data_IF_446612915963
#
_entry.id   IF_446612915963
#
_cell.length_a   1.000
_cell.length_b   1.000
_cell.length_c   1.000
_cell.angle_alpha   90.00
_cell.angle_beta   90.00
_cell.angle_gamma   90.00
#
_symmetry.space_group_name_H-M   'P 1'
#
loop_
_entity.id
_entity.type
_entity.pdbx_description
1 polymer ?
#
# COMPACT_ATOMS: atom_id res chain seq x y z
N UNK A 1 11.73 11.95 16.24
CA UNK A 1 10.61 11.08 15.62
C UNK A 1 9.44 12.01 14.46
N UNK A 2 9.39 11.84 13.54
CA UNK A 2 8.53 12.05 12.44
C UNK A 2 7.48 11.23 12.64
N UNK A 3 6.27 11.40 13.11
CA UNK A 3 4.77 11.31 13.27
C UNK A 3 3.66 11.72 11.78
N UNK A 4 3.88 10.67 10.85
CA UNK A 4 2.98 11.08 9.54
C UNK A 4 1.56 10.38 9.56
N UNK A 5 0.71 11.33 9.14
CA UNK A 5 -0.55 10.95 9.19
C UNK A 5 -0.97 10.77 8.02
N UNK A 6 -1.20 9.47 7.47
CA UNK A 6 -1.41 9.21 6.23
C UNK A 6 -3.33 9.34 5.80
N UNK A 7 -3.40 9.79 4.41
CA UNK A 7 -4.62 9.67 3.62
C UNK A 7 -4.42 9.05 2.61
N UNK A 8 -5.03 7.45 2.29
CA UNK A 8 -5.10 6.75 0.97
C UNK A 8 -5.55 7.17 0.03
N UNK A 9 -6.26 6.40 -0.84
CA UNK A 9 -6.59 6.82 -2.31
C UNK A 9 -8.13 7.26 -1.93
N UNK A 10 -7.84 8.21 -2.79
CA UNK A 10 -9.15 9.20 -2.21
C UNK A 10 -10.50 9.22 -3.42
N UNK A 11 -10.22 8.51 -4.77
CA UNK A 11 -11.46 8.66 -5.85
C UNK A 11 -12.46 8.92 -5.49
N UNK A 12 -12.61 10.30 -4.84
CA UNK A 12 -13.88 11.37 -5.40
C UNK A 12 -14.74 11.47 -4.15
N UNK A 13 -13.81 11.38 -2.83
CA UNK A 13 -14.79 11.13 -1.45
C UNK A 13 -14.04 12.35 -0.52
N UNK A 14 -14.76 13.61 -1.05
CA UNK A 14 -14.21 14.25 -0.80
C UNK A 14 -14.49 14.23 1.03
N UNK A 15 -15.16 13.49 1.69
CA UNK A 15 -15.90 13.42 3.21
C UNK A 15 -14.53 12.97 3.74
N UNK A 16 -13.63 12.48 3.34
CA UNK A 16 -12.58 11.71 3.90
C UNK A 16 -11.35 12.85 4.66
N UNK A 17 -11.64 13.87 3.94
CA UNK A 17 -10.93 15.22 4.25
C UNK A 17 -11.42 15.66 6.04
N UNK A 18 -12.96 15.59 6.01
CA UNK A 18 -13.14 15.73 7.56
C UNK A 18 -12.66 14.97 8.46
N UNK A 19 -12.92 13.60 8.20
CA UNK A 19 -12.60 12.75 8.39
C UNK A 19 -11.45 12.85 9.32
N UNK A 20 -10.39 12.92 8.35
CA UNK A 20 -8.72 13.42 8.50
C UNK A 20 -8.76 14.69 9.99
N UNK A 21 -9.86 15.82 9.56
CA UNK A 21 -9.52 16.63 10.13
C UNK A 21 -10.06 16.29 12.04
N UNK A 22 -11.00 15.41 11.86
CA UNK A 22 -11.59 15.18 13.11
C UNK A 22 -10.57 14.10 14.04
N UNK A 23 -9.60 13.21 13.12
CA UNK A 23 -8.63 13.09 13.76
C UNK A 23 -7.39 13.51 13.78
N UNK A 24 -7.18 14.49 13.09
CA UNK A 24 -5.69 15.37 13.24
C UNK A 24 -6.07 16.56 14.70
N UNK A 25 -7.67 16.90 14.80
CA UNK A 25 -7.72 17.45 15.91
C UNK A 25 -7.33 16.71 17.60
N UNK A 26 -7.14 15.28 17.51
CA UNK A 26 -6.78 15.10 18.31
C UNK A 26 -5.32 14.63 18.73
N UNK A 27 -4.78 14.66 17.72
CA UNK A 27 -3.05 14.08 18.33
C UNK A 27 -2.30 15.79 17.04
N UNK A 28 -1.06 15.60 17.45
CA UNK A 28 -0.38 16.08 16.67
C UNK A 28 0.37 15.35 15.34
N UNK A 29 0.71 15.66 14.35
CA UNK A 29 1.40 15.12 13.35
C UNK A 29 2.55 16.04 12.24
N UNK A 30 3.56 15.34 12.38
CA UNK A 30 4.69 16.29 11.88
C UNK A 30 4.44 16.45 10.08
N UNK A 31 3.81 15.37 9.46
CA UNK A 31 3.48 15.76 8.29
C UNK A 31 2.06 14.87 8.09
N UNK A 32 1.55 15.21 6.60
CA UNK A 32 0.33 14.49 6.24
C UNK A 32 0.42 14.16 4.75
N UNK A 33 0.66 12.51 4.65
CA UNK A 33 1.12 12.27 3.62
C UNK A 33 -0.31 11.77 2.54
N UNK A 34 -1.01 12.22 1.59
CA UNK A 34 -2.32 11.41 0.60
C UNK A 34 -1.06 10.61 -0.49
N UNK A 35 -1.66 9.59 -0.68
CA UNK A 35 -1.06 8.77 -1.56
C UNK A 35 -1.84 9.27 -2.76
N UNK A 36 -2.63 9.97 -2.86
CA UNK A 36 -3.11 10.20 -4.85
C UNK A 36 -4.12 9.29 -5.14
N UNK A 37 -4.28 9.38 -6.37
CA UNK A 37 -5.82 8.77 -6.86
C UNK A 37 -6.63 9.77 -5.92
N UNK A 38 -7.17 11.21 -6.81
CA UNK A 38 -7.78 12.08 -6.05
C UNK A 38 -8.87 12.42 -7.18
N UNK A 39 -9.44 11.37 -8.01
CA UNK A 39 -10.25 11.52 -9.31
C UNK A 39 -10.78 9.58 -9.46
N UNK A 40 -11.80 10.03 -9.99
CA UNK A 40 -12.48 8.61 -10.46
C UNK A 40 -12.79 7.64 -10.04
N UNK A 41 -14.22 7.40 -9.47
CA UNK A 41 -15.02 6.68 -8.85
C UNK A 41 -16.22 5.58 -10.06
N UNK A 42 -16.60 4.42 -9.18
CA UNK A 42 -17.61 4.16 -10.12
C UNK A 42 -18.95 4.89 -10.67
N UNK A 43 -19.43 4.25 -11.65
CA UNK A 43 -20.15 5.15 -12.29
C UNK A 43 -20.06 6.98 -12.18
N UNK A 44 -18.94 7.47 -11.81
CA UNK A 44 -18.95 9.01 -11.61
C UNK A 44 -18.58 9.57 -12.75
N UNK A 45 -18.20 9.04 -14.04
CA UNK A 45 -17.36 9.71 -14.83
C UNK A 45 -18.20 11.24 -15.17
N UNK A 46 -19.21 11.01 -14.95
CA UNK A 46 -20.02 12.54 -15.75
C UNK A 46 -20.19 13.69 -14.52
N UNK A 47 -19.81 13.50 -13.45
CA UNK A 47 -20.06 13.93 -12.14
C UNK A 47 -19.18 14.71 -12.08
N UNK A 48 -19.34 15.74 -12.96
CA UNK A 48 -18.12 17.21 -12.93
C UNK A 48 -18.51 17.96 -11.69
N UNK A 49 -19.40 17.92 -10.65
CA UNK A 49 -19.87 18.36 -9.41
C UNK A 49 -18.90 17.56 -8.17
N UNK A 50 -19.03 16.43 -8.73
CA UNK A 50 -18.11 15.88 -7.88
C UNK A 50 -16.74 15.55 -7.27
N UNK A 51 -16.55 15.83 -8.82
CA UNK A 51 -14.96 16.05 -9.31
C UNK A 51 -14.46 17.40 -8.59
N UNK A 52 -15.19 18.84 -8.75
CA UNK A 52 -15.05 20.08 -8.39
C UNK A 52 -14.57 19.95 -7.01
N UNK A 53 -15.93 19.21 -6.20
CA UNK A 53 -16.07 19.45 -5.05
C UNK A 53 -14.61 18.66 -4.38
N UNK A 54 -13.65 17.22 -4.90
CA UNK A 54 -13.49 16.81 -4.98
C UNK A 54 -11.84 17.68 -4.29
N UNK A 55 -11.72 18.59 -5.37
CA UNK A 55 -10.67 19.49 -5.31
C UNK A 55 -11.02 20.37 -4.55
N UNK A 56 -11.99 21.10 -4.70
CA UNK A 56 -12.26 22.41 -3.57
C UNK A 56 -12.34 21.81 -2.06
N UNK A 57 -12.24 20.89 -1.44
CA UNK A 57 -12.31 20.19 -0.35
C UNK A 57 -10.48 20.00 -0.15
N UNK A 58 -9.85 19.22 -0.90
CA UNK A 58 -8.32 19.15 -0.82
C UNK A 58 -7.86 20.15 -0.52
N UNK A 59 -8.52 21.43 -1.71
CA UNK A 59 -7.65 22.99 -1.27
C UNK A 59 -8.43 23.13 -0.11
N UNK A 60 -9.21 23.52 0.56
CA UNK A 60 -9.37 24.08 1.83
C UNK A 60 -8.70 23.07 2.73
N UNK A 61 -8.78 21.47 2.89
CA UNK A 61 -7.83 20.96 3.61
C UNK A 61 -6.27 20.89 3.94
N UNK A 62 -5.84 21.46 2.41
CA UNK A 62 -4.55 22.28 2.61
C UNK A 62 -3.72 23.40 2.54
N UNK A 63 -5.02 24.08 3.04
CA UNK A 63 -4.56 25.97 3.08
C UNK A 63 -4.50 25.68 4.95
N UNK A 64 -5.39 24.57 5.54
CA UNK A 64 -5.33 24.56 6.91
C UNK A 64 -4.02 23.78 7.51
N UNK A 65 -3.72 22.58 6.72
CA UNK A 65 -1.93 21.65 7.12
C UNK A 65 -1.33 22.08 5.94
N UNK A 66 0.01 23.29 6.31
CA UNK A 66 0.57 23.31 5.62
C UNK A 66 1.83 22.36 4.94
N UNK A 67 1.77 21.49 6.26
CA UNK A 67 2.72 20.27 6.32
C UNK A 67 2.19 18.98 5.23
N UNK A 68 1.23 19.50 4.63
CA UNK A 68 0.60 18.44 3.38
C UNK A 68 1.67 18.35 2.44
N UNK A 69 1.79 16.68 2.31
CA UNK A 69 2.63 16.26 1.26
C UNK A 69 1.51 15.73 0.13
N UNK A 70 1.50 15.43 -1.15
CA UNK A 70 0.53 14.67 -2.14
C UNK A 70 1.86 13.73 -2.68
N UNK A 71 1.32 12.73 -2.93
CA UNK A 71 1.67 11.60 -3.96
C UNK A 71 1.24 11.64 -5.31
N UNK A 72 1.21 11.63 -6.71
CA UNK A 72 0.45 11.39 -7.48
C UNK A 72 0.07 9.88 -7.73
N UNK A 73 -1.13 9.17 -8.38
CA UNK A 73 -1.55 8.43 -8.37
C UNK A 73 -1.71 8.24 -9.93
N UNK A 74 -1.98 6.70 -10.12
CA UNK A 74 -1.84 6.63 -11.57
C UNK A 74 -3.52 7.32 -12.17
N UNK A 75 -4.45 7.28 -11.51
CA UNK A 75 -5.87 8.20 -12.10
C UNK A 75 -4.96 9.51 -11.89
N UNK A 76 -4.44 10.48 -11.43
CA UNK A 76 -4.51 12.14 -11.35
C UNK A 76 -3.57 12.01 -12.54
N UNK A 77 -2.62 11.17 -13.12
CA UNK A 77 -1.32 11.60 -14.46
C UNK A 77 -2.20 10.74 -15.37
N UNK A 78 -3.26 10.18 -15.59
CA UNK A 78 -3.54 9.84 -16.95
C UNK A 78 -4.22 10.70 -17.21
N UNK A 79 -4.55 12.13 -16.73
CA UNK A 79 -5.63 13.52 -17.27
C UNK A 79 -4.15 13.85 -17.67
N UNK A 80 -3.40 13.99 -16.87
CA UNK A 80 -2.26 14.90 -17.29
C UNK A 80 -1.60 14.30 -19.05
N UNK A 81 -1.29 12.61 -19.05
CA UNK A 81 -0.67 12.35 -19.96
C UNK A 81 -1.68 11.69 -21.31
N UNK A 82 -3.09 12.15 -21.03
CA UNK A 82 -4.24 11.85 -21.86
C UNK A 82 -4.00 10.47 -22.01
N UNK A 83 -3.60 8.76 -21.25
CA UNK A 83 -3.02 8.09 -20.82
C UNK A 83 -5.02 7.28 -20.17
N UNK A 84 -5.13 6.62 -21.29
CA UNK A 84 -6.51 6.43 -20.77
C UNK A 84 -6.62 4.71 -19.95
N UNK A 85 -7.22 4.82 -18.98
CA UNK A 85 -7.32 3.59 -17.63
C UNK A 85 -8.88 3.67 -17.30
N UNK A 86 -8.74 2.38 -16.44
CA UNK A 86 -10.13 2.49 -15.79
C UNK A 86 -10.96 3.60 -15.13
N UNK A 87 -12.32 3.76 -15.92
CA UNK A 87 -13.11 5.00 -14.98
C UNK A 87 -12.45 6.24 -15.78
N UNK A 88 -11.37 6.43 -16.06
CA UNK A 88 -11.05 7.94 -17.11
C UNK A 88 -12.24 8.09 -17.57
N UNK A 89 -12.41 9.80 -17.00
CA UNK A 89 -13.41 10.29 -18.31
C UNK A 89 -13.30 11.83 -19.21
N UNK A 90 -13.07 11.41 -20.39
CA UNK A 90 -12.70 12.34 -21.07
C UNK A 90 -13.83 13.59 -20.99
N UNK A 91 -14.92 13.44 -19.99
CA UNK A 91 -15.36 14.85 -19.31
C UNK A 91 -15.34 15.35 -18.49
N UNK A 92 -14.46 14.91 -17.97
CA UNK A 92 -13.79 15.55 -16.43
C UNK A 92 -12.55 16.18 -16.88
N UNK A 93 -11.75 15.69 -17.65
CA UNK A 93 -10.82 15.90 -17.90
C UNK A 93 -10.37 17.46 -17.55
N UNK A 94 -11.35 18.54 -18.29
CA UNK A 94 -10.73 19.84 -17.87
C UNK A 94 -10.70 20.03 -16.95
N UNK A 95 -11.85 19.60 -15.82
CA UNK A 95 -11.83 20.16 -14.26
C UNK A 95 -11.13 19.18 -13.65
N UNK A 96 -10.08 18.39 -13.96
CA UNK A 96 -9.21 17.04 -13.22
C UNK A 96 -7.94 18.40 -13.41
N UNK A 97 -7.55 18.51 -14.67
CA UNK A 97 -6.45 19.38 -14.97
C UNK A 97 -6.39 20.80 -14.58
N UNK A 98 -7.37 21.39 -14.49
CA UNK A 98 -7.75 22.78 -13.61
C UNK A 98 -7.71 22.73 -12.16
N UNK A 99 -7.85 21.51 -11.42
CA UNK A 99 -7.75 21.13 -10.44
C UNK A 99 -6.42 20.69 -9.78
N UNK A 100 -5.84 19.88 -10.31
CA UNK A 100 -4.34 19.70 -10.40
C UNK A 100 -3.26 21.03 -10.29
N UNK A 101 -4.12 21.67 -11.38
CA UNK A 101 -2.94 23.00 -11.46
C UNK A 101 -3.45 23.85 -10.41
N UNK A 102 -4.65 24.10 -9.81
CA UNK A 102 -4.67 24.69 -8.55
C UNK A 102 -3.53 24.07 -7.34
N UNK A 103 -3.80 23.05 -7.33
CA UNK A 103 -3.10 21.91 -6.10
C UNK A 103 -1.59 22.37 -6.44
N UNK A 104 -0.73 22.61 -7.33
CA UNK A 104 0.68 22.74 -7.39
C UNK A 104 0.99 24.36 -7.47
N UNK A 105 -0.48 25.13 -6.94
CA UNK A 105 -0.16 26.85 -6.57
C UNK A 105 -0.23 26.40 -4.61
N UNK A 106 -1.25 25.90 -4.48
CA UNK A 106 -1.82 25.97 -2.89
C UNK A 106 -0.25 25.57 -2.31
N UNK A 107 0.30 24.07 -2.57
CA UNK A 107 0.77 22.82 -1.75
C UNK A 107 2.50 23.96 -2.47
N UNK A 108 3.04 23.75 -0.80
CA UNK A 108 4.78 24.12 -1.16
C UNK A 108 5.41 23.54 -2.39
N UNK A 109 6.46 24.12 -2.78
CA UNK A 109 7.01 23.32 -4.11
C UNK A 109 7.91 22.15 -3.48
N UNK A 110 8.14 21.04 -4.16
CA UNK A 110 8.65 19.64 -3.44
C UNK A 110 7.57 19.08 -2.49
N UNK A 111 6.54 19.54 -2.47
CA UNK A 111 5.59 18.75 -1.48
C UNK A 111 4.41 17.76 -2.51
N UNK A 112 4.38 18.00 -4.03
CA UNK A 112 3.80 16.91 -4.98
C UNK A 112 4.82 16.49 -5.27
N UNK A 113 4.84 14.78 -5.73
CA UNK A 113 5.84 14.03 -5.98
C UNK A 113 5.01 12.49 -6.51
N UNK A 114 5.82 11.67 -7.19
CA UNK A 114 5.66 10.62 -7.37
C UNK A 114 5.84 9.53 -5.82
N UNK A 115 7.35 10.03 -4.95
CA UNK A 115 7.18 9.49 -4.05
C UNK A 115 7.91 10.34 -2.75
N UNK A 116 7.44 10.20 -1.93
CA UNK A 116 7.79 11.25 -0.55
C UNK A 116 9.07 9.85 0.32
N UNK A 117 9.84 10.85 0.80
CA UNK A 117 10.60 10.32 1.60
C UNK A 117 10.84 11.39 3.09
N UNK A 118 10.49 10.45 4.13
CA UNK A 118 10.81 11.04 5.64
C UNK A 118 11.28 9.17 6.30
N UNK A 119 12.69 10.23 6.68
CA UNK A 119 13.63 9.21 7.21
C UNK A 119 14.26 7.58 6.21
N UNK A 120 13.60 6.83 6.85
CA UNK A 120 13.59 5.57 6.38
C UNK A 120 12.58 5.08 5.59
N UNK A 121 11.18 5.73 5.28
CA UNK A 121 9.94 5.91 5.26
C UNK A 121 9.83 6.08 3.32
N UNK A 122 9.17 5.38 2.81
CA UNK A 122 8.91 6.07 1.19
C UNK A 122 7.33 5.85 1.48
N UNK A 123 7.06 7.26 0.61
CA UNK A 123 5.52 7.08 0.62
C UNK A 123 5.02 7.38 -0.78
N UNK A 124 4.56 6.34 -1.95
CA UNK A 124 4.22 6.81 -3.02
C UNK A 124 2.95 5.72 -3.20
N UNK A 125 2.47 6.26 -4.38
CA UNK A 125 0.91 5.68 -4.30
C UNK A 125 0.56 4.05 -4.46
N UNK A 126 1.73 3.60 -5.05
CA UNK A 126 1.47 1.57 -5.58
C UNK A 126 3.11 1.25 -5.00
N UNK A 127 4.08 2.17 -5.02
CA UNK A 127 5.94 1.53 -4.29
C UNK A 127 6.82 1.42 -5.33
N UNK A 128 8.25 1.42 -4.55
CA UNK A 128 9.25 1.29 -5.48
C UNK A 128 9.88 0.03 -4.94
N UNK A 129 10.11 -0.04 -6.62
CA UNK A 129 10.81 -1.97 -6.66
C UNK A 129 11.94 -1.94 -7.55
N UNK A 130 12.46 -3.27 -7.18
CA UNK A 130 14.10 -3.05 -7.61
C UNK A 130 13.97 -3.52 -9.17
N UNK A 131 13.35 -4.31 -10.14
CA UNK A 131 12.48 -4.37 -10.80
C UNK A 131 12.59 -3.20 -11.67
N UNK A 132 11.81 -1.86 -11.11
CA UNK A 132 11.33 -0.83 -11.78
C UNK A 132 12.98 0.09 -11.67
N UNK A 133 13.84 0.28 -10.26
CA UNK A 133 14.84 0.66 -10.58
C UNK A 133 16.15 0.59 -11.61
N UNK A 134 16.36 -1.26 -11.59
CA UNK A 134 17.18 -1.44 -12.53
C UNK A 134 17.36 -1.51 -13.62
N UNK A 135 15.76 -1.43 -13.92
CA UNK A 135 15.57 -1.10 -15.44
C UNK A 135 15.27 0.33 -15.92
N UNK A 136 15.35 1.25 -15.26
CA UNK A 136 15.20 2.28 -15.55
C UNK A 136 16.42 3.26 -15.42
N UNK A 137 17.03 3.04 -14.22
CA UNK A 137 18.08 3.66 -13.46
C UNK A 137 19.54 2.31 -13.31
N UNK A 138 19.81 1.22 -14.20
CA UNK A 138 20.80 0.18 -13.73
C UNK A 138 21.83 0.68 -13.50
N UNK A 139 22.51 1.86 -13.88
CA UNK A 139 23.99 2.15 -13.78
C UNK A 139 24.14 3.26 -12.71
N UNK A 140 23.05 3.47 -11.55
CA UNK A 140 22.85 4.61 -10.81
C UNK A 140 23.28 4.14 -9.42
N UNK A 141 24.68 4.85 -9.05
CA UNK A 141 25.30 4.72 -7.75
C UNK A 141 25.10 5.87 -6.92
N UNK A 142 24.56 6.47 -7.10
CA UNK A 142 23.86 8.03 -6.10
C UNK A 142 23.15 7.58 -4.63
N UNK A 143 23.11 8.64 -4.19
CA UNK A 143 22.48 8.16 -3.04
C UNK A 143 20.52 8.44 -3.40
N UNK A 144 20.22 7.39 -2.67
CA UNK A 144 18.61 7.25 -2.49
C UNK A 144 17.72 8.90 -2.57
N UNK A 145 18.23 9.71 -2.03
CA UNK A 145 17.90 11.17 -2.30
C UNK A 145 17.89 11.67 -3.76
N UNK A 146 19.11 11.55 -4.77
CA UNK A 146 19.52 11.55 -6.16
C UNK A 146 18.68 10.44 -6.73
N UNK A 147 18.50 9.13 -6.07
CA UNK A 147 17.57 8.45 -6.82
C UNK A 147 16.27 9.05 -6.97
N UNK A 148 15.62 9.53 -6.20
CA UNK A 148 14.06 9.66 -5.64
C UNK A 148 13.80 10.97 -6.76
N UNK A 149 14.94 12.22 -6.81
CA UNK A 149 14.72 13.25 -7.29
C UNK A 149 14.76 12.59 -8.84
N UNK A 150 15.10 11.99 -9.40
CA UNK A 150 15.41 11.20 -10.57
C UNK A 150 13.77 10.71 -11.20
N UNK A 151 13.28 9.85 -10.26
CA UNK A 151 11.98 9.17 -10.46
C UNK A 151 10.99 10.24 -10.40
N UNK A 152 11.12 10.99 -9.27
CA UNK A 152 10.11 12.24 -9.16
C UNK A 152 10.33 13.07 -10.88
N UNK A 153 11.69 13.32 -11.23
CA UNK A 153 11.38 13.44 -12.74
C UNK A 153 10.87 13.21 -13.98
N UNK A 154 10.30 11.76 -13.74
CA UNK A 154 9.95 10.87 -14.69
C UNK A 154 8.80 11.26 -15.40
N UNK A 155 8.33 11.06 -16.95
CA UNK A 155 7.23 11.29 -17.16
C UNK A 155 6.75 9.70 -18.00
N UNK A 156 5.32 9.94 -18.55
CA UNK A 156 4.53 8.70 -18.87
C UNK A 156 5.56 7.48 -19.44
N UNK A 157 6.41 7.72 -20.25
CA UNK A 157 7.14 7.05 -20.39
C UNK A 157 8.35 5.76 -20.07
N UNK A 158 8.36 6.52 -18.97
CA UNK A 158 8.78 5.43 -17.49
C UNK A 158 7.87 5.11 -16.72
N UNK A 159 6.84 5.85 -16.46
CA UNK A 159 6.16 5.51 -14.79
C UNK A 159 4.61 4.77 -15.58
N UNK A 160 4.33 4.68 -17.01
CA UNK A 160 3.40 4.24 -17.15
C UNK A 160 3.44 2.66 -17.38
N UNK A 161 3.90 2.00 -16.76
CA UNK A 161 4.07 0.43 -16.39
C UNK A 161 3.63 0.00 -15.54
N UNK A 162 3.11 -0.84 -15.29
CA UNK A 162 3.13 -1.62 -14.68
C UNK A 162 3.48 -2.34 -12.73
N UNK A 163 5.14 -2.18 -13.63
CA UNK A 163 6.27 -1.80 -12.77
C UNK A 163 6.21 -0.84 -11.55
N UNK A 164 5.97 0.46 -12.54
CA UNK A 164 6.09 1.60 -11.77
C UNK A 164 5.30 2.11 -9.87
N UNK A 165 6.01 2.88 -9.68
CA UNK A 165 5.61 3.58 -8.09
C UNK A 165 4.19 4.11 -8.21
N UNK A 166 3.32 3.99 -9.47
CA UNK A 166 1.74 4.45 -9.68
C UNK A 166 1.06 3.17 -10.02
N UNK A 167 1.64 1.95 -10.32
CA UNK A 167 1.00 0.60 -10.88
C UNK A 167 1.39 -0.53 -9.89
N UNK A 168 2.41 -0.83 -9.66
CA UNK A 168 3.14 -1.82 -9.23
C UNK A 168 1.72 -2.74 -7.92
N UNK A 169 1.69 -3.85 -7.52
CA UNK A 169 0.76 -4.02 -6.81
C UNK A 169 1.39 -5.25 -6.01
N UNK A 170 2.30 -4.63 -5.03
CA UNK A 170 3.25 -5.89 -4.27
C UNK A 170 2.19 -7.03 -3.77
N UNK A 171 0.90 -6.26 -3.24
CA UNK A 171 -0.07 -6.86 -2.93
C UNK A 171 -0.31 -8.50 -3.11
N UNK A 172 0.07 -8.67 -4.57
CA UNK A 172 -0.44 -9.78 -5.56
C UNK A 172 0.74 -11.02 -5.57
N UNK A 173 1.78 -10.60 -4.54
CA UNK A 173 3.02 -11.56 -4.87
C UNK A 173 4.51 -10.74 -4.54
N UNK A 174 5.24 -12.01 -4.00
CA UNK A 174 6.42 -11.77 -3.85
C UNK A 174 7.14 -10.84 -4.50
N UNK A 175 7.24 -9.07 -4.81
CA UNK A 175 8.14 -8.18 -5.37
C UNK A 175 9.18 -7.89 -4.50
N UNK A 176 10.53 -7.72 -4.93
CA UNK A 176 11.56 -7.44 -3.67
C UNK A 176 11.42 -5.68 -4.37
N UNK A 177 11.50 -4.81 -3.10
CA UNK A 177 11.02 -3.65 -2.96
C UNK A 177 12.47 -3.06 -2.61
N UNK A 178 12.41 -2.12 -3.47
CA UNK A 178 13.45 -0.85 -3.11
C UNK A 178 13.84 0.38 -2.72
N UNK A 179 14.29 0.94 -1.64
CA UNK A 179 15.43 0.11 -1.25
C UNK A 179 15.42 -0.54 -0.11
N UNK A 180 16.14 -1.95 -0.32
CA UNK A 180 15.86 -3.07 0.83
C UNK A 180 16.06 -1.68 2.38
N UNK A 181 15.54 -2.71 3.28
CA UNK A 181 15.25 -1.97 4.79
C UNK A 181 14.68 -1.13 4.91
N UNK A 182 13.76 -0.15 3.97
CA UNK A 182 12.90 0.70 4.17
C UNK A 182 11.39 0.32 4.27
N UNK A 183 10.80 0.92 5.20
CA UNK A 183 9.64 0.87 5.08
C UNK A 183 8.86 1.44 3.88
N UNK A 184 7.75 1.00 3.19
CA UNK A 184 6.71 1.90 2.11
C UNK A 184 5.51 1.58 2.37
N UNK A 185 5.06 2.75 2.19
CA UNK A 185 3.35 3.25 2.80
C UNK A 185 2.79 3.20 1.30
N UNK A 186 1.83 2.39 1.26
CA UNK A 186 1.21 2.65 -0.55
C UNK A 186 -0.34 1.98 -0.28
N UNK A 187 -1.14 2.55 -1.38
CA UNK A 187 -2.25 2.56 -1.49
C UNK A 187 -2.25 1.38 -2.82
N UNK A 188 -3.03 1.82 -3.79
CA UNK A 188 -3.37 1.43 -5.18
C UNK A 188 -4.55 0.09 -5.29
N UNK A 189 -3.94 -0.66 -4.69
CA UNK A 189 -4.77 -2.14 -4.36
C UNK A 189 -5.89 -1.70 -3.38
N UNK A 190 -7.47 -2.09 -3.84
CA UNK A 190 -7.56 -2.24 -2.24
C UNK A 190 -7.66 -3.47 -1.56
N UNK A 191 -7.57 -3.32 -0.26
CA UNK A 191 -7.53 -4.35 1.08
C UNK A 191 -9.10 -3.75 1.80
N UNK A 192 -9.29 -4.89 2.86
CA UNK A 192 -9.99 -5.16 3.66
C UNK A 192 -9.81 -4.47 5.05
N UNK A 193 -9.14 -4.38 5.19
CA UNK A 193 -8.03 -3.57 5.88
C UNK A 193 -6.46 -2.93 5.59
N UNK A 194 -5.87 -2.34 6.61
CA UNK A 194 -4.55 -2.20 6.15
C UNK A 194 -4.27 -3.34 6.77
N UNK A 195 -3.35 -3.86 5.55
CA UNK A 195 -2.18 -5.08 6.22
C UNK A 195 -0.68 -4.66 5.94
N UNK A 196 0.19 -5.38 6.70
CA UNK A 196 1.59 -5.46 6.94
C UNK A 196 2.36 -6.59 6.21
N UNK A 197 3.53 -6.62 5.33
CA UNK A 197 4.04 -7.44 4.43
C UNK A 197 5.31 -6.97 3.63
N UNK A 198 6.37 -7.72 4.13
CA UNK A 198 7.58 -7.35 3.09
C UNK A 198 8.32 -5.81 3.81
N UNK A 199 8.11 -5.68 4.84
CA UNK A 199 8.21 -3.68 4.89
C UNK A 199 7.16 -3.31 4.31
N UNK A 200 5.87 -3.73 3.70
CA UNK A 200 5.06 -2.43 2.68
C UNK A 200 3.98 -2.78 4.10
N UNK A 201 3.38 -1.48 4.21
CA UNK A 201 2.04 -1.12 4.88
C UNK A 201 0.75 -0.71 3.59
N UNK A 202 0.27 -1.00 3.11
CA UNK A 202 -0.97 -1.14 2.46
C UNK A 202 -2.36 -0.90 2.91
N UNK A 203 -2.54 0.53 2.66
CA UNK A 203 -3.74 1.37 3.02
C UNK A 203 -4.94 1.77 2.28
N UNK A 204 -4.59 1.21 0.96
CA UNK A 204 -6.29 1.74 0.37
C UNK A 204 -7.20 1.18 0.75
N UNK A 205 -8.12 0.94 2.13
CA UNK A 205 -8.96 0.56 2.51
C UNK A 205 -10.78 1.87 2.38
N UNK A 206 -10.14 2.34 1.85
CA UNK A 206 -11.39 2.80 1.29
C UNK A 206 -12.09 3.31 0.12
N UNK A 207 -11.59 2.45 -0.73
CA UNK A 207 -12.14 1.67 -1.76
C UNK A 207 -13.51 1.19 -1.59
N UNK A 208 -14.23 1.04 -2.76
CA UNK A 208 -15.32 0.58 -3.27
C UNK A 208 -15.69 -0.23 -3.89
N UNK A 209 -16.76 -1.20 -3.81
CA UNK A 209 -17.54 -2.01 -4.51
C UNK A 209 -18.01 -1.08 -5.80
N UNK A 210 -18.51 -1.38 -6.76
CA UNK A 210 -19.20 -0.71 -7.78
C UNK A 210 -20.80 -0.32 -7.12
N UNK A 211 -21.41 -0.90 -6.48
CA UNK A 211 -22.63 -0.79 -5.59
C UNK A 211 -22.66 0.41 -3.92
N UNK A 212 -21.34 0.43 -4.23
CA UNK A 212 -20.96 1.54 -3.32
C UNK A 212 -20.29 1.15 -2.09
N UNK A 213 -20.79 -0.11 -1.65
CA UNK A 213 -20.26 -0.59 -0.65
C UNK A 213 -18.83 -0.82 0.05
N UNK A 214 -18.29 -0.65 1.14
CA UNK A 214 -16.92 0.12 1.00
C UNK A 214 -16.00 -1.72 0.95
N UNK A 215 -14.79 -1.81 0.66
CA UNK A 215 -14.51 -2.98 0.39
C UNK A 215 -13.64 -2.96 1.57
N UNK A 216 -13.12 -1.59 2.53
CA UNK A 216 -12.31 -1.97 3.47
C UNK A 216 -12.95 -1.11 4.91
N UNK A 217 -11.96 -1.33 5.79
CA UNK A 217 -12.52 -0.75 6.96
C UNK A 217 -12.52 0.65 7.18
N UNK A 218 -11.97 1.27 6.46
CA UNK A 218 -12.53 2.33 6.07
C UNK A 218 -11.51 3.63 7.04
N UNK A 219 -10.40 2.95 7.91
CA UNK A 219 -9.29 3.55 9.03
C UNK A 219 -8.47 4.02 8.69
N UNK A 220 -7.94 5.21 8.59
CA UNK A 220 -6.97 6.19 8.70
C UNK A 220 -5.43 5.57 9.63
N UNK A 221 -4.34 6.15 9.39
CA UNK A 221 -3.34 5.38 10.47
C UNK A 221 -2.01 6.48 10.19
N UNK A 222 -1.38 6.03 11.54
CA UNK A 222 -0.02 6.85 11.42
C UNK A 222 1.07 6.26 11.42
N UNK A 223 2.09 6.36 10.93
CA UNK A 223 3.60 5.98 10.51
C UNK A 223 4.40 6.81 11.38
N UNK A 224 5.31 6.08 12.52
CA UNK A 224 6.83 7.19 12.78
C UNK A 224 7.78 6.40 12.03
N UNK A 225 8.36 7.28 11.56
CA UNK A 225 9.57 6.89 10.59
C UNK A 225 10.69 6.83 10.67
N UNK A 226 10.97 7.06 11.76
CA UNK A 226 12.27 6.60 12.83
C UNK A 226 12.52 5.23 13.39
N UNK A 227 10.70 5.08 13.53
CA UNK A 227 10.95 3.56 14.40
C UNK A 227 9.92 2.51 13.52
N UNK A 228 10.19 2.77 11.78
CA UNK A 228 8.76 2.08 11.18
C UNK A 228 7.93 1.33 11.87
N UNK A 229 7.35 2.12 13.12
CA UNK A 229 6.13 1.49 13.12
C UNK A 229 5.16 2.23 12.42
N UNK A 230 3.66 1.65 12.21
CA UNK A 230 2.46 1.76 12.34
C UNK A 230 1.01 1.50 12.94
N UNK A 231 0.06 2.41 13.33
CA UNK A 231 -1.13 2.42 14.06
C UNK A 231 -2.16 3.49 13.44
N UNK A 232 -3.43 2.57 14.27
CA UNK A 232 -4.50 3.54 13.86
C UNK A 232 -4.65 4.81 14.49
N UNK A 233 -4.81 6.02 13.28
CA UNK A 233 -4.93 7.04 13.78
C UNK A 233 -6.42 7.58 15.19
N UNK A 234 -7.70 6.44 15.02
CA UNK A 234 -8.24 6.36 15.60
C UNK A 234 -8.17 5.59 17.11
N UNK A 235 -7.05 4.96 16.96
CA UNK A 235 -6.91 3.64 17.97
C UNK A 235 -6.17 4.22 19.12
N UNK A 236 -5.64 3.80 19.81
CA UNK A 236 -5.13 4.02 21.57
C UNK A 236 -3.68 4.78 21.33
N UNK A 237 -3.21 5.49 20.23
CA UNK A 237 -1.99 5.91 19.78
C UNK A 237 -1.09 4.97 19.95
N UNK A 238 -1.01 3.52 20.72
CA UNK A 238 -0.10 2.55 20.45
C UNK A 238 0.52 2.07 18.72
N UNK A 239 1.31 1.47 18.41
CA UNK A 239 1.40 1.01 17.19
C UNK A 239 1.12 -0.60 17.28
N UNK A 240 0.54 -0.79 16.02
CA UNK A 240 0.19 -2.03 15.71
C UNK A 240 1.48 -2.85 15.84
N UNK A 241 0.46 -3.97 16.30
CA UNK A 241 2.06 -5.37 16.17
C UNK A 241 1.95 -6.33 15.05
N UNK A 242 3.14 -5.70 14.56
CA UNK A 242 3.58 -6.73 13.41
C UNK A 242 3.26 -8.30 13.24
N UNK A 243 2.52 -8.84 12.28
CA UNK A 243 2.47 -10.19 12.06
C UNK A 243 3.93 -10.55 12.35
N UNK A 244 3.69 -11.37 12.78
CA UNK A 244 5.00 -12.65 12.51
C UNK A 244 5.33 -13.13 11.34
N UNK A 245 6.66 -12.38 10.71
CA UNK A 245 7.00 -12.94 9.47
C UNK A 245 6.84 -14.46 8.86
N UNK A 246 7.16 -15.50 9.76
CA UNK A 246 6.95 -16.47 9.56
C UNK A 246 5.65 -16.90 9.10
N UNK A 247 4.45 -16.17 9.82
CA UNK A 247 3.13 -16.05 9.57
C UNK A 247 2.55 -15.67 8.43
N UNK A 248 3.42 -15.04 7.24
CA UNK A 248 3.09 -14.90 6.00
C UNK A 248 3.49 -15.48 4.77
N UNK A 249 2.24 -15.83 4.00
CA UNK A 249 2.74 -16.73 2.91
C UNK A 249 3.25 -16.09 1.59
N UNK A 250 3.12 -15.09 1.91
CA UNK A 250 3.80 -14.02 0.85
C UNK A 250 5.40 -13.80 0.53
N UNK A 251 6.13 -14.30 2.22
CA UNK A 251 7.26 -14.64 2.12
C UNK A 251 8.14 -15.86 2.15
N UNK A 252 7.36 -17.14 1.72
CA UNK A 252 7.33 -18.11 0.88
C UNK A 252 7.48 -18.31 -0.70
N UNK A 253 8.45 -19.06 -1.12
CA UNK A 253 8.90 -19.27 -2.54
C UNK A 253 8.38 -20.99 -3.17
N UNK A 254 7.48 -21.33 -4.16
CA UNK A 254 7.36 -22.61 -4.46
C UNK A 254 8.50 -23.12 -4.27
N UNK A 255 8.25 -24.28 -3.85
CA UNK A 255 9.68 -24.81 -3.63
C UNK A 255 10.22 -25.31 -2.18
N UNK A 256 9.65 -24.22 -1.43
CA UNK A 256 10.59 -23.97 -0.06
C UNK A 256 9.80 -25.03 0.93
N UNK A 257 10.68 -25.55 1.89
CA UNK A 257 10.29 -26.55 2.42
C UNK A 257 9.46 -26.01 4.02
N UNK A 258 8.65 -26.60 3.97
CA UNK A 258 7.79 -26.09 5.48
C UNK A 258 7.38 -27.20 6.50
N UNK A 259 7.00 -26.74 7.51
CA UNK A 259 6.91 -27.83 8.54
C UNK A 259 5.40 -27.00 9.54
N UNK A 260 4.00 -27.99 9.27
CA UNK A 260 3.01 -27.33 9.30
C UNK A 260 1.97 -28.21 10.54
N UNK A 261 1.48 -27.38 11.42
CA UNK A 261 1.19 -28.07 12.63
C UNK A 261 -0.82 -27.98 12.46
N UNK A 262 -1.29 -28.60 11.92
CA UNK A 262 -2.61 -29.14 12.42
C UNK A 262 -3.65 -29.76 13.41
N UNK A 263 -4.55 -28.93 13.85
CA UNK A 263 -4.85 -28.87 15.00
C UNK A 263 -6.52 -29.21 14.21
N UNK A 264 -7.54 -30.21 15.08
CA UNK A 264 -8.60 -30.49 14.92
C UNK A 264 -9.29 -29.78 15.37
N UNK A 265 -10.50 -29.08 15.06
CA UNK A 265 -11.35 -28.08 15.44
C UNK A 265 -12.35 -29.42 16.24
N UNK A 266 -11.91 -28.97 17.65
CA UNK A 266 -13.54 -30.04 18.36
C UNK A 266 -12.58 -30.86 19.17
N UNK A 267 -10.77 -31.11 18.97
CA UNK A 267 -10.07 -32.32 19.79
C UNK A 267 -8.40 -31.35 20.20
N UNK A 268 -8.45 -32.22 20.94
CA UNK A 268 -6.72 -31.69 21.53
C UNK A 268 -5.92 -32.56 20.83
N UNK A 269 -6.49 -33.14 19.41
CA UNK A 269 -5.37 -33.93 18.34
C UNK A 269 -4.12 -32.76 17.66
N UNK A 270 -3.37 -32.76 17.66
CA UNK A 270 -2.66 -32.35 16.82
C UNK A 270 -1.33 -33.26 16.05
N UNK A 271 -1.77 -32.51 14.97
CA UNK A 271 -0.66 -33.47 13.79
C UNK A 271 0.64 -32.53 13.09
N UNK A 272 1.53 -33.13 12.90
CA UNK A 272 2.92 -32.00 12.38
C UNK A 272 3.24 -32.71 11.32
N UNK A 273 2.99 -32.25 10.43
CA UNK A 273 3.39 -32.52 8.54
C UNK A 273 4.37 -31.63 7.93
N UNK A 274 5.07 -32.57 6.97
CA UNK A 274 6.56 -32.11 6.15
C UNK A 274 6.16 -31.88 4.94
N UNK A 275 6.17 -30.91 4.56
CA UNK A 275 6.15 -30.51 2.93
C UNK A 275 6.57 -29.54 2.04
N UNK A 276 6.37 -29.78 1.01
CA UNK A 276 7.16 -28.29 -0.17
C UNK A 276 5.75 -27.37 -0.07
N UNK A 277 5.84 -26.38 -0.25
CA UNK A 277 4.80 -25.46 -0.95
C UNK A 277 4.65 -25.47 -2.34
N UNK A 278 3.75 -25.61 -2.74
CA UNK A 278 2.82 -25.44 -3.39
C UNK A 278 1.86 -24.65 -4.16
N UNK A 279 2.47 -23.29 -4.63
CA UNK A 279 1.39 -22.06 -4.98
C UNK A 279 0.39 -22.54 -5.88
N UNK A 280 -0.67 -22.73 -5.74
CA UNK A 280 -1.86 -23.09 -6.95
C UNK A 280 -3.13 -22.24 -6.85
N UNK A 281 -2.57 -21.27 -7.26
CA UNK A 281 -2.97 -19.87 -7.99
C UNK A 281 -3.64 -18.90 -7.09
N UNK A 282 -3.75 -17.27 -7.86
CA UNK A 282 -4.45 -16.76 -6.99
C UNK A 282 -6.05 -16.36 -6.32
N UNK A 283 -6.40 -16.62 -5.41
CA UNK A 283 -7.35 -16.11 -5.15
C UNK A 283 -8.09 -14.62 -4.99
N UNK A 284 -8.55 -13.84 -5.87
CA UNK A 284 -9.32 -12.77 -6.36
C UNK A 284 -10.37 -12.23 -5.07
N UNK A 285 -10.28 -12.99 -3.85
CA UNK A 285 -11.09 -12.32 -2.85
C UNK A 285 -10.66 -11.96 -1.69
N UNK A 286 -9.22 -11.99 -1.36
CA UNK A 286 -8.40 -11.40 -0.42
C UNK A 286 -8.29 -12.38 0.38
N UNK A 287 -8.30 -13.29 0.56
CA UNK A 287 -7.55 -14.48 1.37
C UNK A 287 -6.50 -15.71 0.72
N UNK A 288 -5.13 -15.37 0.70
CA UNK A 288 -4.13 -16.43 0.46
C UNK A 288 -4.15 -17.40 1.16
N UNK A 289 -4.45 -18.76 0.61
CA UNK A 289 -4.73 -20.16 0.71
C UNK A 289 -2.80 -21.00 0.17
N UNK A 290 -2.68 -21.83 0.74
CA UNK A 290 -1.23 -22.84 0.63
C UNK A 290 -1.96 -23.99 0.19
N UNK A 291 -1.93 -24.69 -0.61
CA UNK A 291 -1.78 -26.13 -0.73
C UNK A 291 -0.36 -26.63 -0.55
N UNK A 292 -0.52 -27.62 0.32
CA UNK A 292 0.42 -28.21 1.15
C UNK A 292 0.73 -29.59 0.33
N UNK A 293 1.84 -30.14 -0.19
CA UNK A 293 1.89 -31.60 -0.33
C UNK A 293 2.93 -32.38 0.53
N UNK A 294 2.24 -33.04 1.03
CA UNK A 294 3.42 -34.05 2.22
C UNK A 294 3.21 -35.80 1.77
N UNK A 295 4.26 -36.07 0.74
CA UNK A 295 4.60 -37.35 0.45
C UNK A 295 2.93 -37.37 -0.51
N UNK A 296 2.78 -38.51 -1.02
CA UNK A 296 1.47 -38.38 -1.64
C UNK A 296 0.31 -37.63 -1.59
N UNK A 297 -0.14 -37.16 -0.14
CA UNK A 297 -1.16 -36.38 0.05
C UNK A 297 -1.11 -34.62 -0.29
N UNK A 298 -1.82 -34.46 -0.57
CA UNK A 298 -2.51 -32.98 -0.97
C UNK A 298 -3.25 -32.16 -0.23
N UNK A 299 -2.17 -31.50 0.53
CA UNK A 299 -4.09 -30.58 1.59
C UNK A 299 -4.00 -29.39 0.92
N UNK A 300 -5.39 -29.17 0.71
CA UNK A 300 -5.64 -27.98 -0.33
C UNK A 300 -6.42 -26.72 0.56
N UNK A 301 -6.29 -25.62 0.16
CA UNK A 301 -6.85 -24.26 1.11
C UNK A 301 -6.38 -24.56 2.25
N UNK A 302 -5.09 -25.36 3.25
CA UNK A 302 -4.93 -24.52 4.42
C UNK A 302 -4.90 -22.96 4.92
N UNK A 303 -5.39 -22.47 5.83
CA UNK A 303 -5.10 -21.37 6.25
C UNK A 303 -4.16 -21.32 7.09
N UNK A 304 -3.35 -20.34 6.94
CA UNK A 304 -2.24 -20.12 7.57
C UNK A 304 -1.87 -19.93 8.97
N UNK A 305 -2.75 -20.37 10.09
CA UNK A 305 -3.13 -20.61 10.98
C UNK A 305 -2.62 -22.14 11.23
N UNK A 306 -3.22 -23.01 10.61
CA UNK A 306 -3.38 -24.66 10.15
C UNK A 306 -1.93 -24.80 9.61
N UNK A 307 -1.02 -23.98 9.32
CA UNK A 307 0.25 -24.21 8.50
C UNK A 307 1.46 -24.14 9.18
N UNK A 308 1.53 -23.06 10.23
CA UNK A 308 2.72 -22.70 11.28
C UNK A 308 2.57 -22.83 12.87
N UNK A 309 3.18 -23.93 13.10
CA UNK A 309 3.59 -24.14 14.68
C UNK A 309 4.78 -24.82 14.97
N UNK A 310 5.68 -24.30 14.51
CA UNK A 310 6.99 -24.28 15.31
C UNK A 310 8.66 -23.95 14.25
N UNK A 311 9.39 -22.93 14.42
CA UNK A 311 10.74 -23.16 14.65
C UNK A 311 10.88 -22.13 15.82
N UNK A 312 10.61 -22.35 17.14
CA UNK A 312 11.44 -21.77 18.09
C UNK A 312 12.15 -22.97 19.46
N UNK A 313 12.05 -24.26 19.24
CA UNK A 313 12.85 -24.71 20.16
C UNK A 313 13.74 -26.15 19.07
N UNK A 314 14.62 -25.80 19.23
CA UNK A 314 15.70 -26.44 18.33
C UNK A 314 17.33 -25.60 18.25
N UNK A 315 17.93 -24.74 19.19
CA UNK A 315 19.67 -24.73 19.46
C UNK A 315 19.94 -25.25 20.64
N UNK A 316 19.54 -26.70 20.40
CA UNK A 316 20.30 -27.24 21.58
C UNK A 316 21.13 -28.05 20.33
N UNK A 317 22.82 -27.75 21.02
CA UNK A 317 23.61 -28.55 20.18
C UNK A 317 23.72 -29.93 20.30
N UNK A 318 24.26 -30.73 19.42
CA UNK A 318 24.92 -31.85 19.67
C UNK A 318 26.44 -31.96 18.51
N UNK A 319 27.19 -31.67 19.69
CA UNK A 319 28.53 -32.42 19.69
C UNK A 319 29.04 -32.07 20.91
N UNK A 320 29.45 -33.42 20.89
CA UNK A 320 30.84 -33.22 22.39
C UNK A 320 31.78 -32.66 22.72
#
# INVERSE_FOLDING_TARGET
MSKVFVIPDVHLKPWMFDQAEELLSRSEYDKIVCLGDLVDDWDQEKNLGLYSETFDALERFINQHPNFLLCYGNHDVSYIWEARESGYSDYARRVVIEGLSKLEKCVSAGNIAYIHRIDNVLFSHAGLTEVFVFHFLPDFSGGIDELLEKINGFRRDELWCDASPIWVRPQDGRIEMYPKGYLQVVGHTPVRKTDYFGEVVTVDNFSTYRNGDPIGDQRFIWVDTETKRWGFADGSGEPEKLPDPKMDIRNYTVGDHVKFKIRYHGSDKEEILDGIVEIIDHYPGGHSSIDVMSGDTLYKHLTLDDVLVLELRGKENPQM
#
